data_IF_109480408280
#
_entry.id   IF_109480408280
#
_cell.length_a   1.000
_cell.length_b   1.000
_cell.length_c   1.000
_cell.angle_alpha   90.00
_cell.angle_beta   90.00
_cell.angle_gamma   90.00
#
_symmetry.space_group_name_H-M   'P 1'
#
loop_
_entity.id
_entity.type
_entity.pdbx_description
1 polymer ?
#
# COMPACT_ATOMS: atom_id res chain seq x y z
N UNK A 1 -11.74 4.14 -56.13
CA UNK A 1 -12.27 4.79 -54.99
C UNK A 1 -12.58 4.51 -53.60
N UNK A 2 -13.44 3.40 -53.96
CA UNK A 2 -14.42 2.71 -52.66
C UNK A 2 -13.61 1.85 -51.91
N UNK A 3 -12.53 1.16 -52.57
CA UNK A 3 -11.74 0.11 -51.60
C UNK A 3 -10.74 0.52 -50.20
N UNK A 4 -10.21 2.01 -50.77
CA UNK A 4 -8.86 2.65 -49.90
C UNK A 4 -10.26 3.33 -48.85
N UNK A 5 -11.51 3.77 -48.94
CA UNK A 5 -12.20 4.10 -47.82
C UNK A 5 -12.97 2.98 -46.89
N UNK A 6 -13.41 2.26 -47.18
CA UNK A 6 -13.31 0.96 -46.41
C UNK A 6 -12.47 0.31 -45.50
N UNK A 7 -10.96 0.23 -46.67
CA UNK A 7 -9.85 0.09 -45.49
C UNK A 7 -9.83 0.90 -44.16
N UNK A 8 -10.23 2.19 -44.79
CA UNK A 8 -9.74 3.49 -43.49
C UNK A 8 -10.97 3.18 -42.50
N UNK A 9 -12.17 3.00 -42.53
CA UNK A 9 -13.26 2.29 -41.98
C UNK A 9 -12.88 1.46 -41.36
N UNK A 10 -12.81 0.30 -41.66
CA UNK A 10 -12.16 -1.06 -40.89
C UNK A 10 -11.09 -0.74 -40.13
N UNK A 11 -10.36 0.10 -40.20
CA UNK A 11 -9.06 0.23 -39.34
C UNK A 11 -9.82 1.12 -38.12
N UNK A 12 -10.22 2.56 -38.36
CA UNK A 12 -10.91 2.88 -37.30
C UNK A 12 -11.69 1.98 -36.04
N UNK A 13 -12.78 1.36 -37.06
CA UNK A 13 -13.81 0.56 -36.36
C UNK A 13 -12.77 -0.63 -35.86
N UNK A 14 -11.56 -1.08 -36.23
CA UNK A 14 -10.85 -2.04 -35.63
C UNK A 14 -10.11 -1.47 -33.88
N UNK A 15 -10.03 -0.24 -34.22
CA UNK A 15 -9.07 1.02 -33.05
C UNK A 15 -9.94 1.47 -31.88
N UNK A 16 -11.31 1.65 -32.75
CA UNK A 16 -12.60 1.60 -31.34
C UNK A 16 -12.91 0.28 -30.72
N UNK A 17 -12.97 -0.61 -30.96
CA UNK A 17 -12.92 -2.37 -30.64
C UNK A 17 -11.91 -2.08 -30.10
N UNK A 18 -11.01 -1.98 -29.95
CA UNK A 18 -9.85 -2.58 -29.01
C UNK A 18 -9.61 -1.36 -27.89
N UNK A 19 -10.15 -0.20 -27.78
CA UNK A 19 -10.90 1.09 -27.01
C UNK A 19 -11.73 0.45 -26.05
N UNK A 20 -12.85 -0.05 -26.47
CA UNK A 20 -13.46 -0.86 -25.69
C UNK A 20 -13.46 -1.84 -24.64
N UNK A 21 -12.52 -2.96 -25.79
CA UNK A 21 -11.56 -4.32 -24.81
C UNK A 21 -11.12 -3.57 -24.09
N UNK A 22 -9.93 -2.37 -23.98
CA UNK A 22 -9.35 -2.25 -23.00
C UNK A 22 -9.77 -1.41 -21.84
N UNK A 23 -11.05 -0.95 -22.25
CA UNK A 23 -11.73 -0.50 -21.24
C UNK A 23 -12.58 -1.31 -20.54
N UNK A 24 -13.02 -2.60 -20.80
CA UNK A 24 -13.50 -3.40 -20.29
C UNK A 24 -12.74 -3.82 -19.33
N UNK A 25 -11.34 -4.38 -19.76
CA UNK A 25 -10.45 -5.15 -18.87
C UNK A 25 -9.69 -4.21 -17.72
N UNK A 26 -9.97 -2.89 -18.13
CA UNK A 26 -9.38 -2.16 -17.01
C UNK A 26 -10.87 -1.94 -15.76
N UNK A 27 -11.88 -1.67 -16.24
CA UNK A 27 -13.45 -1.84 -15.72
C UNK A 27 -13.03 -3.11 -14.51
N UNK A 28 -13.06 -4.38 -15.06
CA UNK A 28 -12.85 -5.71 -14.48
C UNK A 28 -11.76 -6.13 -13.77
N UNK A 29 -10.35 -5.21 -14.11
CA UNK A 29 -9.50 -4.99 -12.95
C UNK A 29 -9.13 -4.10 -11.40
N UNK A 30 -10.43 -2.87 -11.87
CA UNK A 30 -10.69 -2.16 -10.57
C UNK A 30 -10.93 -2.92 -9.36
N UNK A 31 -11.42 -4.00 -9.58
CA UNK A 31 -11.92 -4.48 -8.06
C UNK A 31 -10.91 -5.19 -7.68
N UNK A 32 -9.89 -5.41 -7.86
CA UNK A 32 -8.44 -6.04 -7.00
C UNK A 32 -7.71 -5.17 -5.95
N UNK A 33 -8.40 -4.36 -6.11
CA UNK A 33 -7.63 -3.07 -4.67
C UNK A 33 -8.33 -3.15 -3.89
N UNK A 34 -9.26 -3.88 -3.27
CA UNK A 34 -9.61 -3.81 -1.88
C UNK A 34 -8.32 -4.55 -1.19
N UNK A 35 -7.52 -4.06 -0.45
CA UNK A 35 -6.70 -4.75 0.22
C UNK A 35 -6.37 -5.55 1.35
N UNK A 36 -8.00 -4.95 2.20
CA UNK A 36 -8.26 -5.33 3.35
C UNK A 36 -9.54 -5.50 3.56
N UNK A 37 -10.24 -5.92 4.73
CA UNK A 37 -11.36 -5.81 5.59
C UNK A 37 -10.86 -4.93 6.49
N UNK A 38 -11.41 -3.98 6.57
CA UNK A 38 -11.79 -3.35 7.86
C UNK A 38 -11.38 -4.56 9.13
N UNK A 39 -10.53 -4.79 9.59
CA UNK A 39 -10.54 -4.90 10.81
C UNK A 39 -10.04 -4.75 11.82
N UNK A 40 -10.49 -4.18 12.78
CA UNK A 40 -10.86 -3.47 14.26
C UNK A 40 -11.11 -4.50 15.38
N UNK A 41 -10.44 -5.15 16.28
CA UNK A 41 -11.12 -5.99 17.22
C UNK A 41 -11.84 -5.12 17.76
N UNK A 42 -12.57 -5.22 18.73
CA UNK A 42 -13.50 -3.89 19.69
C UNK A 42 -12.32 -3.60 20.55
N UNK A 43 -12.77 -2.43 22.01
CA UNK A 43 -11.65 -1.99 22.83
C UNK A 43 -11.12 -2.79 23.75
N UNK A 44 -11.65 -3.74 24.09
CA UNK A 44 -11.66 -4.69 25.21
C UNK A 44 -11.16 -6.14 24.17
N UNK A 45 -11.26 -6.42 23.30
CA UNK A 45 -11.31 -8.40 22.26
C UNK A 45 -10.16 -7.93 21.53
N UNK A 46 -9.13 -7.78 22.28
CA UNK A 46 -7.44 -7.66 22.02
C UNK A 46 -6.79 -9.30 21.86
N UNK A 47 -7.08 -10.08 21.12
CA UNK A 47 -6.39 -11.65 21.72
C UNK A 47 -4.85 -11.29 21.86
N UNK A 48 -4.68 -11.87 21.82
CA UNK A 48 -2.77 -12.15 22.49
C UNK A 48 -2.82 -14.37 22.05
N UNK A 49 -2.06 -13.87 20.75
CA UNK A 49 -1.43 -14.87 19.94
C UNK A 49 -0.09 -15.17 20.09
N UNK A 50 0.57 -16.17 20.11
CA UNK A 50 1.76 -16.69 20.26
C UNK A 50 2.52 -16.50 18.80
N UNK A 51 3.49 -16.10 18.20
CA UNK A 51 3.78 -15.75 16.69
C UNK A 51 3.54 -17.57 16.31
N UNK A 52 3.31 -18.30 16.28
CA UNK A 52 3.22 -19.94 15.58
C UNK A 52 2.01 -19.84 15.62
N UNK A 53 1.02 -19.38 16.68
CA UNK A 53 -0.37 -19.43 16.43
C UNK A 53 -1.34 -18.57 15.25
N UNK A 54 -0.34 -17.52 15.38
CA UNK A 54 -1.07 -16.36 14.42
C UNK A 54 0.04 -16.47 13.17
N UNK A 55 0.86 -18.34 12.62
CA UNK A 55 1.26 -18.36 11.39
C UNK A 55 2.71 -17.95 11.25
N UNK A 56 3.54 -17.13 11.96
CA UNK A 56 5.02 -16.29 12.06
C UNK A 56 6.11 -17.32 12.05
N UNK A 57 7.23 -17.34 11.48
CA UNK A 57 8.24 -17.85 11.90
C UNK A 57 8.33 -17.21 13.25
N UNK A 58 8.91 -17.92 14.36
CA UNK A 58 9.11 -16.52 15.79
C UNK A 58 10.67 -16.35 15.61
N UNK A 59 11.64 -17.17 14.93
CA UNK A 59 12.96 -16.62 14.90
C UNK A 59 12.96 -15.57 13.49
N UNK A 60 12.58 -15.52 12.92
CA UNK A 60 12.33 -14.45 11.75
C UNK A 60 11.45 -13.16 12.42
N UNK A 61 10.78 -13.38 13.00
CA UNK A 61 10.42 -12.69 14.42
C UNK A 61 10.78 -11.82 14.60
N UNK A 62 11.31 -12.63 15.59
CA UNK A 62 12.03 -11.79 16.54
C UNK A 62 13.78 -11.05 15.95
N UNK A 63 14.06 -11.44 14.73
CA UNK A 63 15.10 -10.76 13.88
C UNK A 63 14.45 -9.30 13.92
N UNK A 64 13.16 -9.26 13.16
CA UNK A 64 12.77 -8.27 12.92
C UNK A 64 12.51 -6.76 14.08
N UNK A 65 11.89 -7.96 14.94
CA UNK A 65 11.75 -6.96 16.66
C UNK A 65 13.45 -6.61 16.67
N UNK A 66 14.31 -7.32 17.01
CA UNK A 66 15.61 -7.12 17.81
C UNK A 66 16.07 -6.10 16.32
N UNK A 67 15.92 -6.05 15.23
CA UNK A 67 16.36 -4.81 14.13
C UNK A 67 15.95 -3.81 14.21
N UNK A 68 14.35 -3.62 14.68
CA UNK A 68 13.56 -2.37 14.83
C UNK A 68 14.40 -1.57 16.20
N UNK A 69 14.36 -2.58 17.22
CA UNK A 69 15.02 -1.84 18.70
C UNK A 69 16.15 -1.50 18.50
N UNK A 70 17.16 -1.88 17.83
CA UNK A 70 18.95 -1.63 17.23
C UNK A 70 18.43 -0.08 16.67
N UNK A 71 17.59 -0.07 15.81
CA UNK A 71 17.67 1.20 15.19
C UNK A 71 16.89 2.38 15.47
N UNK A 72 15.72 2.06 16.45
CA UNK A 72 15.25 2.95 17.01
C UNK A 72 15.57 4.30 17.44
N UNK A 73 14.97 5.49 17.14
CA UNK A 73 15.79 6.46 17.30
C UNK A 73 15.60 6.60 18.57
N UNK A 74 17.00 7.02 19.01
CA UNK A 74 17.43 7.22 20.31
C UNK A 74 16.95 8.38 21.29
N UNK A 75 16.61 9.86 20.89
CA UNK A 75 16.41 10.93 21.16
C UNK A 75 14.43 10.84 21.83
N UNK A 76 14.63 11.79 22.16
CA UNK A 76 13.45 11.56 23.52
C UNK A 76 11.85 11.23 22.57
N UNK A 77 11.33 10.45 23.40
CA UNK A 77 9.73 9.93 22.24
C UNK A 77 8.81 11.29 22.45
N UNK A 78 9.44 11.89 23.43
CA UNK A 78 7.83 13.30 22.53
C UNK A 78 9.12 13.86 21.99
N UNK A 79 8.57 13.98 21.16
CA UNK A 79 8.55 15.44 20.04
C UNK A 79 8.94 16.08 20.35
N UNK A 80 8.41 17.20 21.49
CA UNK A 80 8.23 18.64 21.67
C UNK A 80 10.21 19.04 22.30
N UNK A 81 10.58 17.43 22.90
CA UNK A 81 11.50 17.66 23.53
C UNK A 81 12.58 17.38 22.58
N UNK A 82 12.52 16.76 21.83
CA UNK A 82 13.37 16.14 20.65
C UNK A 82 13.81 17.22 20.06
N UNK A 83 12.53 17.61 19.57
CA UNK A 83 12.95 18.92 18.11
C UNK A 83 13.63 20.17 19.16
N UNK A 84 13.35 20.61 21.04
CA UNK A 84 13.87 21.47 21.99
C UNK A 84 15.53 21.14 21.77
N UNK A 85 15.71 19.85 22.29
CA UNK A 85 17.36 19.63 22.28
C UNK A 85 17.95 19.33 21.00
N UNK A 86 17.20 19.00 19.55
CA UNK A 86 17.60 19.09 18.39
C UNK A 86 18.44 20.96 17.58
N UNK A 87 17.41 21.69 18.64
CA UNK A 87 17.03 22.48 17.61
C UNK A 87 17.84 24.51 18.58
N UNK A 88 17.50 24.21 19.68
CA UNK A 88 17.29 25.12 20.76
C UNK A 88 16.06 25.87 20.65
N UNK A 89 16.46 26.85 21.53
CA UNK A 89 15.82 28.05 21.61
C UNK A 89 16.10 29.05 20.69
N UNK A 90 15.41 29.77 19.96
CA UNK A 90 16.04 31.39 19.59
C UNK A 90 16.35 32.03 19.94
N UNK A 91 17.55 32.60 19.98
CA UNK A 91 18.48 34.04 20.59
C UNK A 91 17.34 35.22 20.30
N UNK A 92 17.15 35.82 21.95
CA UNK A 92 16.18 36.86 22.33
C UNK A 92 17.04 38.11 21.49
#
# INVERSE_FOLDING_TARGET
MNHILTYKLNMKSFYRKKFYFISIVFFLLGNIIYGQSVYYPDRDRWEHNSPAEAGFDKVKLQEAVDFALDNEYSGDRDLRVAILESFGYEPY
#
